data_IF_170049481698
#
_entry.id   IF_170049481698
#
_cell.length_a   1.000
_cell.length_b   1.000
_cell.length_c   1.000
_cell.angle_alpha   90.00
_cell.angle_beta   90.00
_cell.angle_gamma   90.00
#
_symmetry.space_group_name_H-M   'P 1'
#
loop_
_entity.id
_entity.type
_entity.pdbx_description
1 polymer ?
#
# COMPACT_ATOMS: atom_id res chain seq x y z
N UNK A 1 -16.70 -43.00 22.04
CA UNK A 1 -15.97 -41.77 23.03
C UNK A 1 -16.33 -40.42 21.95
N UNK A 2 -16.96 -39.79 21.92
CA UNK A 2 -17.37 -38.76 20.76
C UNK A 2 -16.14 -37.33 21.07
N UNK A 3 -15.63 -37.59 19.97
CA UNK A 3 -14.17 -36.29 20.29
C UNK A 3 -15.28 -35.05 20.22
N UNK A 4 -15.55 -34.41 20.97
CA UNK A 4 -16.14 -33.32 21.03
C UNK A 4 -15.41 -32.15 19.99
N UNK A 5 -16.06 -32.48 18.80
CA UNK A 5 -15.84 -31.84 17.31
C UNK A 5 -15.96 -29.96 18.27
N UNK A 6 -14.82 -29.41 18.66
CA UNK A 6 -14.87 -28.29 18.47
C UNK A 6 -14.54 -27.00 17.25
N UNK A 7 -15.80 -27.40 16.55
CA UNK A 7 -15.94 -26.91 15.11
C UNK A 7 -16.71 -25.84 15.03
N UNK A 8 -16.24 -24.87 14.84
CA UNK A 8 -16.92 -23.59 14.44
C UNK A 8 -16.91 -22.30 15.50
N UNK A 9 -17.13 -22.11 17.14
CA UNK A 9 -17.48 -21.42 17.65
C UNK A 9 -15.88 -19.95 17.80
N UNK A 10 -14.80 -20.46 17.04
CA UNK A 10 -14.00 -19.93 17.24
C UNK A 10 -13.71 -18.68 16.00
N UNK A 11 -14.20 -18.76 15.67
CA UNK A 11 -14.47 -17.75 13.99
C UNK A 11 -14.67 -16.47 14.12
N UNK A 12 -16.10 -16.19 14.88
CA UNK A 12 -16.01 -14.13 15.14
C UNK A 12 -15.54 -14.24 16.40
N UNK A 13 -15.06 -14.46 16.83
CA UNK A 13 -14.54 -14.34 18.59
C UNK A 13 -13.09 -13.98 18.56
N UNK A 14 -12.54 -15.09 17.53
CA UNK A 14 -10.85 -14.41 16.89
C UNK A 14 -10.94 -13.21 16.12
N UNK A 15 -12.12 -13.10 14.79
CA UNK A 15 -11.78 -12.33 14.28
C UNK A 15 -12.16 -10.47 14.57
N UNK A 16 -12.80 -10.86 15.86
CA UNK A 16 -13.09 -9.33 16.86
C UNK A 16 -12.18 -9.19 17.57
N UNK A 17 -11.40 -10.28 18.11
CA UNK A 17 -10.27 -10.55 19.39
C UNK A 17 -8.88 -9.38 18.17
N UNK A 18 -8.98 -9.97 16.84
CA UNK A 18 -7.47 -9.53 16.15
C UNK A 18 -8.04 -7.88 15.63
N UNK A 19 -9.53 -7.63 15.71
CA UNK A 19 -9.77 -6.49 15.01
C UNK A 19 -9.71 -5.79 16.45
N UNK A 20 -10.25 -5.64 17.58
CA UNK A 20 -9.68 -5.04 18.63
C UNK A 20 -8.66 -4.56 18.29
N UNK A 21 -7.42 -5.81 18.68
CA UNK A 21 -6.43 -5.04 18.81
C UNK A 21 -5.70 -4.28 18.00
N UNK A 22 -6.33 -4.36 16.50
CA UNK A 22 -5.21 -3.93 15.87
C UNK A 22 -6.21 -2.38 15.57
N UNK A 23 -7.34 -2.32 15.93
CA UNK A 23 -7.96 -0.83 16.29
C UNK A 23 -7.19 -0.14 17.90
N UNK A 24 -6.73 -0.97 18.42
CA UNK A 24 -6.21 -0.20 19.50
C UNK A 24 -4.78 0.32 19.26
N UNK A 25 -4.44 -1.09 18.65
CA UNK A 25 -2.90 -0.24 18.28
C UNK A 25 -2.79 0.58 17.36
N UNK A 26 -3.29 0.95 16.57
CA UNK A 26 -4.01 1.74 15.10
C UNK A 26 -4.19 3.69 15.99
N UNK A 27 -4.96 3.44 16.87
CA UNK A 27 -5.40 4.37 17.47
C UNK A 27 -4.62 5.21 18.51
N UNK A 28 -3.83 3.98 18.76
CA UNK A 28 -2.49 4.73 19.38
C UNK A 28 -0.91 5.28 18.45
N UNK A 29 -0.92 4.63 17.22
CA UNK A 29 -0.36 4.80 16.41
C UNK A 29 -0.52 6.27 15.91
N UNK A 30 -2.04 6.52 15.25
CA UNK A 30 -2.74 7.79 15.27
C UNK A 30 -1.95 8.98 16.54
N UNK A 31 -1.96 8.66 17.20
CA UNK A 31 -1.57 10.06 18.02
C UNK A 31 -0.17 10.00 17.97
N UNK A 32 0.39 9.74 17.10
CA UNK A 32 1.58 9.77 17.27
C UNK A 32 2.34 10.63 16.11
N UNK A 33 3.82 11.68 16.19
CA UNK A 33 3.76 12.47 14.74
C UNK A 33 4.23 11.17 14.24
N UNK A 34 3.30 11.90 12.26
CA UNK A 34 4.68 10.16 11.37
C UNK A 34 6.18 10.45 11.53
N UNK A 35 6.58 8.87 11.71
CA UNK A 35 8.20 9.00 11.64
C UNK A 35 8.71 9.58 10.33
N UNK A 36 9.36 10.25 9.60
CA UNK A 36 10.09 9.85 8.44
C UNK A 36 11.05 8.27 8.05
N UNK A 37 10.26 8.06 6.88
CA UNK A 37 10.52 6.49 7.03
C UNK A 37 9.80 5.43 7.47
N UNK A 38 9.30 5.46 8.52
CA UNK A 38 8.08 4.45 9.15
C UNK A 38 7.18 4.03 8.27
N UNK A 39 6.81 2.78 8.40
CA UNK A 39 5.64 2.14 7.33
C UNK A 39 3.99 3.28 7.53
N UNK A 40 3.83 4.04 7.94
CA UNK A 40 3.00 5.18 8.42
C UNK A 40 1.77 4.22 9.13
N UNK A 41 0.48 4.35 9.10
CA UNK A 41 -0.54 4.18 10.03
C UNK A 41 -1.08 2.52 8.74
N UNK A 42 -0.83 1.29 9.44
CA UNK A 42 -0.97 0.50 8.50
C UNK A 42 -1.59 -0.86 9.41
N UNK A 43 -2.26 -1.88 9.09
CA UNK A 43 -2.45 -2.66 9.47
C UNK A 43 -0.87 -4.00 10.01
N UNK A 44 -0.14 -3.66 9.13
CA UNK A 44 1.24 -4.03 9.47
C UNK A 44 1.94 -3.73 10.35
N UNK A 45 1.60 -1.88 10.17
CA UNK A 45 2.57 -1.34 11.68
C UNK A 45 1.64 -1.70 13.26
N UNK A 46 0.41 -1.78 12.94
CA UNK A 46 -0.37 -2.39 13.61
C UNK A 46 0.30 -4.02 14.35
N UNK A 47 0.89 -4.64 14.25
CA UNK A 47 1.67 -5.81 14.30
C UNK A 47 2.20 -5.75 14.47
N UNK A 48 3.30 -4.57 13.87
CA UNK A 48 4.73 -4.42 14.63
C UNK A 48 5.16 -4.31 16.43
N UNK A 49 6.20 -5.27 16.81
CA UNK A 49 6.25 -5.35 18.00
C UNK A 49 5.16 -5.71 18.98
N UNK A 50 4.41 -6.19 18.22
CA UNK A 50 3.12 -7.77 18.92
C UNK A 50 3.87 -9.08 19.21
N UNK A 51 3.73 -9.46 20.00
CA UNK A 51 3.76 -11.33 19.59
C UNK A 51 2.72 -11.82 18.81
N UNK A 52 1.90 -11.45 18.41
CA UNK A 52 1.57 -11.94 17.43
C UNK A 52 2.17 -10.39 16.15
N UNK A 53 3.02 -11.26 14.94
CA UNK A 53 3.93 -11.32 14.07
C UNK A 53 3.03 -11.95 12.83
N UNK A 54 3.55 -10.54 12.05
CA UNK A 54 3.30 -11.01 10.50
C UNK A 54 4.21 -10.99 10.04
N UNK A 55 4.96 -12.63 9.40
CA UNK A 55 5.84 -12.85 8.73
C UNK A 55 5.33 -13.08 7.35
N UNK A 56 5.53 -12.36 6.29
CA UNK A 56 5.99 -12.18 5.08
C UNK A 56 7.19 -12.53 4.50
N UNK A 57 8.13 -13.23 5.07
CA UNK A 57 8.95 -14.43 4.93
C UNK A 57 10.19 -13.46 4.53
N UNK A 58 11.19 -14.26 4.78
CA UNK A 58 12.61 -14.13 4.47
C UNK A 58 13.06 -14.75 3.45
N UNK A 59 14.26 -14.20 2.83
CA UNK A 59 14.70 -14.96 1.32
C UNK A 59 14.70 -16.73 1.86
N UNK A 60 14.30 -17.36 0.25
CA UNK A 60 14.43 -18.94 0.69
C UNK A 60 15.70 -19.34 0.13
N UNK A 61 16.23 -20.16 0.78
CA UNK A 61 17.61 -21.04 -0.12
C UNK A 61 17.00 -22.09 -0.64
N UNK A 62 17.75 -22.65 -2.20
CA UNK A 62 17.56 -23.31 -2.72
C UNK A 62 17.55 -25.13 -2.04
N UNK A 63 18.06 -25.23 -0.72
CA UNK A 63 18.09 -26.34 -0.27
C UNK A 63 17.02 -25.92 0.91
N UNK A 64 16.48 -24.81 0.98
CA UNK A 64 15.63 -24.71 2.02
C UNK A 64 13.95 -25.31 0.94
N UNK A 65 13.70 -24.67 -0.33
CA UNK A 65 13.15 -25.11 -0.91
C UNK A 65 12.94 -26.96 -1.42
N UNK A 66 14.07 -27.58 -1.61
CA UNK A 66 13.95 -28.94 -1.27
C UNK A 66 13.50 -29.84 -0.82
N UNK A 67 13.42 -29.07 0.86
CA UNK A 67 12.30 -30.40 1.89
C UNK A 67 11.38 -29.71 1.47
N UNK A 68 10.92 -29.36 0.95
CA UNK A 68 9.13 -29.65 0.76
C UNK A 68 8.78 -30.20 -0.44
N UNK A 69 7.32 -30.60 -0.75
CA UNK A 69 6.99 -31.17 -1.96
C UNK A 69 6.20 -30.34 -3.08
N UNK A 70 6.89 -29.74 -3.63
CA UNK A 70 6.73 -28.79 -4.46
C UNK A 70 7.14 -29.79 -6.23
N UNK A 71 5.47 -29.29 -6.68
CA UNK A 71 5.62 -30.12 -7.85
C UNK A 71 6.69 -29.30 -9.25
N UNK A 72 7.01 -30.45 -10.32
CA UNK A 72 8.01 -29.70 -11.16
C UNK A 72 7.66 -28.38 -11.33
N UNK A 73 6.33 -28.21 -12.45
CA UNK A 73 5.99 -26.93 -12.73
C UNK A 73 5.88 -25.89 -11.97
N UNK A 74 5.86 -25.82 -10.15
CA UNK A 74 6.21 -25.03 -9.64
C UNK A 74 7.22 -24.25 -9.13
N UNK A 75 8.49 -25.46 -9.08
CA UNK A 75 9.66 -25.16 -9.09
C UNK A 75 9.85 -24.21 -10.10
N UNK A 76 9.51 -24.87 -11.46
CA UNK A 76 10.26 -23.78 -12.93
C UNK A 76 9.15 -22.29 -12.52
N UNK A 77 8.14 -22.02 -12.00
CA UNK A 77 7.86 -20.93 -12.04
C UNK A 77 9.03 -19.90 -10.24
N UNK A 78 9.04 -20.40 -9.60
CA UNK A 78 9.66 -20.48 -8.60
C UNK A 78 11.17 -19.62 -9.23
N UNK A 79 11.68 -20.66 -10.11
CA UNK A 79 13.23 -20.39 -10.36
C UNK A 79 13.29 -18.92 -11.04
N UNK A 80 11.91 -18.24 -11.51
CA UNK A 80 12.51 -16.81 -12.34
C UNK A 80 11.93 -16.05 -11.14
N UNK A 81 12.08 -16.05 -10.16
CA UNK A 81 11.02 -15.32 -8.66
C UNK A 81 12.20 -15.39 -7.78
N UNK A 82 11.65 -13.89 -6.81
CA UNK A 82 12.39 -13.63 -5.43
C UNK A 82 11.29 -14.33 -4.65
N UNK A 83 12.14 -15.85 -3.91
CA UNK A 83 11.36 -16.44 -3.39
C UNK A 83 11.47 -16.38 -1.43
N UNK A 84 10.66 -16.14 -1.29
CA UNK A 84 10.41 -15.80 0.66
C UNK A 84 9.43 -17.00 1.03
N UNK A 85 10.06 -17.33 2.41
CA UNK A 85 9.77 -18.48 2.81
C UNK A 85 9.22 -18.09 4.57
N UNK A 86 7.62 -17.52 5.01
CA UNK A 86 7.34 -17.74 6.19
C UNK A 86 6.88 -18.82 6.82
N UNK A 87 6.95 -18.87 8.29
CA UNK A 87 7.07 -19.69 9.10
C UNK A 87 5.54 -19.23 10.07
N UNK A 88 5.06 -20.07 10.56
CA UNK A 88 3.90 -19.40 11.86
C UNK A 88 2.82 -20.87 12.51
N UNK A 89 3.06 -20.89 13.73
CA UNK A 89 2.51 -22.02 14.18
C UNK A 89 3.24 -23.14 15.13
N UNK A 90 4.79 -22.79 14.92
CA UNK A 90 5.70 -23.82 15.12
C UNK A 90 5.96 -25.08 14.18
N UNK A 91 6.28 -26.06 15.28
CA UNK A 91 6.36 -27.63 14.15
C UNK A 91 5.16 -28.04 13.86
N UNK A 92 4.05 -27.98 13.98
CA UNK A 92 2.44 -28.09 13.81
C UNK A 92 2.00 -27.11 12.92
N UNK A 93 2.31 -25.99 12.67
CA UNK A 93 2.07 -24.93 12.26
C UNK A 93 1.74 -24.75 10.55
N UNK A 94 2.05 -23.66 10.11
CA UNK A 94 1.88 -23.16 8.39
C UNK A 94 3.54 -22.71 7.96
N UNK A 95 3.27 -22.82 6.91
CA UNK A 95 4.39 -22.79 5.49
C UNK A 95 4.09 -22.04 4.98
N UNK A 96 4.42 -20.77 4.27
CA UNK A 96 4.23 -20.39 2.58
C UNK A 96 5.70 -19.78 2.35
N UNK A 97 5.36 -20.49 0.83
CA UNK A 97 6.41 -20.02 0.31
C UNK A 97 5.80 -19.55 -0.91
N UNK A 98 6.34 -18.06 -0.59
CA UNK A 98 6.42 -16.99 -1.89
C UNK A 98 7.16 -16.43 -3.08
N UNK A 99 6.69 -16.78 -4.36
CA UNK A 99 7.06 -16.71 -5.17
C UNK A 99 6.93 -14.62 -5.77
N UNK A 100 7.78 -13.95 -5.96
CA UNK A 100 7.43 -12.37 -6.20
C UNK A 100 8.47 -12.54 -7.71
N UNK A 101 7.12 -12.20 -8.61
CA UNK A 101 7.70 -12.06 -9.95
C UNK A 101 7.48 -10.59 -10.58
N UNK A 102 7.92 -10.44 -12.00
CA UNK A 102 7.74 -9.18 -12.64
C UNK A 102 7.36 -7.87 -12.11
N UNK A 103 7.47 -6.91 -13.16
CA UNK A 103 7.16 -5.38 -12.53
C UNK A 103 5.64 -5.13 -11.82
N UNK A 104 4.83 -6.23 -12.10
CA UNK A 104 3.52 -5.82 -10.85
C UNK A 104 3.75 -6.53 -9.61
N UNK A 105 4.76 -7.13 -9.52
CA UNK A 105 5.01 -8.22 -8.13
C UNK A 105 3.64 -9.26 -7.76
N UNK A 106 3.49 -9.82 -9.16
CA UNK A 106 3.01 -11.25 -9.06
C UNK A 106 3.45 -12.21 -7.92
N UNK A 107 2.22 -12.27 -6.87
CA UNK A 107 2.76 -13.50 -5.91
C UNK A 107 2.11 -14.95 -6.38
N UNK A 108 3.07 -15.74 -6.03
CA UNK A 108 2.51 -17.15 -6.54
C UNK A 108 3.07 -17.92 -5.33
N UNK A 109 1.41 -18.26 -4.21
CA UNK A 109 1.91 -18.96 -3.34
C UNK A 109 1.77 -20.34 -2.98
N UNK A 110 2.73 -20.86 -2.72
CA UNK A 110 2.56 -21.88 -1.97
C UNK A 110 2.60 -22.25 -0.33
N UNK A 111 1.40 -23.03 -0.34
CA UNK A 111 1.29 -23.11 1.27
C UNK A 111 0.99 -24.57 1.84
N UNK A 112 1.69 -24.96 3.13
CA UNK A 112 2.01 -26.18 3.61
C UNK A 112 1.28 -26.31 4.89
N UNK A 113 0.72 -27.56 5.22
CA UNK A 113 0.93 -27.67 6.86
C UNK A 113 1.66 -28.61 7.25
N UNK A 114 2.26 -28.53 8.59
CA UNK A 114 3.03 -29.31 9.18
C UNK A 114 2.64 -30.08 10.31
N UNK A 115 1.39 -29.85 10.14
CA UNK A 115 0.24 -30.28 11.35
C UNK A 115 0.16 -31.85 11.71
N UNK A 116 0.58 -32.33 10.55
CA UNK A 116 0.71 -33.93 10.81
C UNK A 116 2.31 -34.45 11.33
N UNK A 117 3.19 -33.73 11.43
CA UNK A 117 4.73 -33.98 11.23
C UNK A 117 5.08 -33.95 10.17
N UNK A 118 4.03 -34.40 8.76
CA UNK A 118 4.50 -34.37 7.22
C UNK A 118 4.43 -33.02 6.77
N UNK A 119 5.10 -32.39 5.88
CA UNK A 119 4.91 -31.34 5.41
C UNK A 119 4.21 -31.52 3.79
N UNK A 120 2.64 -31.50 4.27
CA UNK A 120 1.63 -31.43 2.93
C UNK A 120 1.09 -30.50 2.28
N UNK A 121 0.88 -30.13 1.03
CA UNK A 121 0.94 -28.83 0.63
C UNK A 121 -1.19 -28.78 0.57
N UNK A 122 -1.01 -27.56 0.78
CA UNK A 122 -2.45 -26.59 0.88
C UNK A 122 -2.85 -26.14 -0.41
N UNK A 123 -3.87 -26.36 -1.01
CA UNK A 123 -4.33 -25.45 -1.98
C UNK A 123 -4.46 -23.93 -1.07
N UNK A 124 -3.53 -22.89 -2.06
CA UNK A 124 -3.89 -21.37 -1.85
C UNK A 124 -5.55 -21.18 -2.06
N UNK A 125 -5.71 -20.49 -1.58
CA UNK A 125 -7.20 -19.75 -1.40
C UNK A 125 -6.95 -18.81 -2.82
N UNK A 126 -8.47 -19.50 -3.76
CA UNK A 126 -8.07 -18.71 -4.86
C UNK A 126 -8.57 -17.18 -4.72
N UNK A 127 -7.49 -16.28 -5.99
CA UNK A 127 -8.43 -14.66 -6.02
C UNK A 127 -9.70 -14.67 -6.61
N UNK A 128 -10.65 -13.39 -6.29
CA UNK A 128 -11.44 -13.81 -6.46
C UNK A 128 -11.63 -13.01 -7.96
N UNK A 129 -10.27 -12.17 -8.25
CA UNK A 129 -9.19 -11.81 -9.57
C UNK A 129 -7.57 -12.25 -9.63
N UNK A 130 -7.81 -12.77 -10.58
CA UNK A 130 -6.43 -12.91 -10.98
C UNK A 130 -5.40 -12.36 -10.83
N UNK A 131 -5.70 -11.15 -10.92
CA UNK A 131 -4.56 -9.66 -10.67
C UNK A 131 -4.77 -9.10 -9.44
N UNK A 132 -5.56 -9.69 -8.39
CA UNK A 132 -6.01 -9.28 -6.82
C UNK A 132 -4.36 -10.17 -6.60
N UNK A 133 -3.50 -11.26 -7.13
CA UNK A 133 -1.89 -11.29 -6.98
C UNK A 133 -0.92 -10.38 -6.93
N UNK A 134 -1.14 -9.98 -8.58
CA UNK A 134 -0.44 -9.43 -9.01
C UNK A 134 -0.50 -7.26 -8.72
N UNK A 135 -0.38 -7.10 -7.66
CA UNK A 135 -0.25 -5.60 -7.17
C UNK A 135 0.16 -5.29 -5.96
N UNK A 136 -0.44 -3.97 -5.19
CA UNK A 136 0.18 -4.06 -3.93
C UNK A 136 -0.17 -4.96 -2.65
N UNK A 137 -0.86 -6.13 -3.23
CA UNK A 137 -1.55 -7.45 -1.62
C UNK A 137 -0.19 -8.34 -1.39
N UNK A 138 0.11 -8.12 -0.27
CA UNK A 138 1.25 -8.74 0.66
C UNK A 138 0.51 -10.22 0.85
N UNK A 139 1.11 -11.17 0.99
CA UNK A 139 0.88 -12.37 1.52
C UNK A 139 1.81 -12.87 2.97
N UNK A 140 1.09 -13.09 3.90
CA UNK A 140 1.80 -12.93 4.99
C UNK A 140 1.65 -14.69 5.87
N UNK A 141 2.14 -15.31 6.52
CA UNK A 141 1.42 -15.75 8.19
C UNK A 141 1.27 -14.75 9.30
N UNK A 142 0.02 -15.22 9.91
CA UNK A 142 0.23 -15.08 11.09
C UNK A 142 -0.06 -15.71 12.54
N UNK A 143 0.41 -15.64 14.00
CA UNK A 143 -0.05 -16.42 14.95
C UNK A 143 -0.48 -15.91 16.09
N UNK A 144 -1.81 -16.46 16.04
CA UNK A 144 -2.84 -16.02 17.30
C UNK A 144 -3.10 -17.45 18.41
N UNK A 145 -2.80 -16.65 19.61
CA UNK A 145 -2.83 -17.85 20.41
C UNK A 145 -2.10 -19.74 20.13
N UNK A 146 -1.09 -19.72 19.55
CA UNK A 146 -0.42 -20.48 19.04
C UNK A 146 -0.97 -21.18 17.51
N UNK A 147 -2.24 -20.52 17.05
CA UNK A 147 -2.59 -20.97 15.86
C UNK A 147 -1.96 -20.00 14.92
N UNK A 148 -1.68 -20.91 13.77
CA UNK A 148 -1.58 -20.06 12.71
C UNK A 148 -2.28 -19.44 11.37
N UNK A 149 -2.41 -18.94 10.89
CA UNK A 149 -3.18 -18.24 9.95
C UNK A 149 -2.82 -17.83 8.64
N UNK A 150 -2.90 -17.73 7.50
CA UNK A 150 -2.67 -16.99 6.18
C UNK A 150 -3.49 -16.09 6.40
N UNK A 151 -2.88 -14.89 5.82
CA UNK A 151 -3.28 -13.29 5.80
C UNK A 151 -2.62 -13.00 4.28
N UNK A 152 -3.92 -12.28 3.69
CA UNK A 152 -3.76 -11.82 2.50
C UNK A 152 -4.16 -10.24 2.97
N UNK A 153 -3.34 -8.66 2.65
CA UNK A 153 -3.33 -8.02 2.96
C UNK A 153 -3.40 -6.79 1.65
N UNK A 154 -4.21 -5.74 1.48
CA UNK A 154 -3.65 -4.70 0.17
C UNK A 154 -2.95 -3.69 0.89
N UNK A 155 -1.18 -3.78 0.76
CA UNK A 155 -0.45 -2.64 1.13
C UNK A 155 -1.01 -1.35 0.59
N UNK A 156 -2.03 -1.23 -0.14
CA UNK A 156 -2.45 0.37 -0.75
C UNK A 156 -2.36 1.42 0.34
N UNK A 157 -1.62 2.48 -0.57
CA UNK A 157 -1.62 3.95 0.15
C UNK A 157 -3.20 4.68 0.06
N UNK A 158 -4.26 3.74 0.33
CA UNK A 158 -5.73 4.16 -0.06
C UNK A 158 -6.11 4.43 1.28
N UNK A 159 -7.82 5.06 1.23
CA UNK A 159 -8.69 5.03 2.40
C UNK A 159 -8.77 3.75 3.46
N UNK A 160 -8.68 2.46 2.46
CA UNK A 160 -9.20 1.40 2.87
C UNK A 160 -7.82 0.37 3.30
N UNK A 161 -7.69 -0.31 4.16
CA UNK A 161 -7.22 -1.67 3.99
C UNK A 161 -7.96 -2.78 4.35
N UNK A 162 -7.71 -3.71 3.63
CA UNK A 162 -7.88 -4.75 3.45
C UNK A 162 -7.22 -6.16 4.35
N UNK A 163 -7.79 -6.83 5.03
CA UNK A 163 -6.80 -7.49 5.81
C UNK A 163 -7.85 -9.39 6.15
N UNK A 164 -7.70 -10.20 5.09
CA UNK A 164 -8.12 -11.55 5.29
C UNK A 164 -8.02 -12.56 6.27
N UNK A 165 -8.46 -13.35 7.10
CA UNK A 165 -7.81 -14.01 7.71
C UNK A 165 -8.11 -15.67 6.87
N UNK A 166 -7.39 -16.56 7.18
CA UNK A 166 -7.23 -17.81 6.35
C UNK A 166 -7.07 -18.66 7.33
N UNK A 167 -7.64 -19.35 8.15
CA UNK A 167 -7.52 -20.32 9.34
C UNK A 167 -7.16 -22.01 8.23
N UNK A 168 -5.97 -22.12 9.13
CA UNK A 168 -6.17 -23.67 8.87
C UNK A 168 -7.32 -24.17 9.51
N UNK A 169 -8.16 -25.36 8.85
CA UNK A 169 -9.25 -26.09 9.43
C UNK A 169 -8.56 -27.59 8.90
N UNK A 170 -7.97 -28.46 9.57
CA UNK A 170 -8.07 -29.96 9.29
C UNK A 170 -6.68 -29.37 7.89
N UNK A 171 -6.72 -29.93 6.67
CA UNK A 171 -5.80 -30.02 5.62
C UNK A 171 -6.42 -28.88 4.90
N UNK A 172 -7.04 -28.40 5.12
CA UNK A 172 -7.73 -27.11 4.27
C UNK A 172 -7.54 -25.92 4.41
N UNK A 173 -7.89 -25.11 3.89
CA UNK A 173 -7.75 -23.37 4.15
C UNK A 173 -9.17 -23.14 3.93
N UNK A 174 -10.41 -22.50 4.94
CA UNK A 174 -10.98 -21.71 4.42
C UNK A 174 -11.44 -20.41 4.98
N UNK A 175 -11.72 -19.71 3.90
CA UNK A 175 -11.85 -18.01 4.60
C UNK A 175 -13.11 -17.84 5.93
N UNK A 176 -12.45 -17.57 6.80
CA UNK A 176 -13.50 -16.97 8.01
C UNK A 176 -14.10 -15.51 8.36
N UNK A 177 -13.04 -14.90 8.04
CA UNK A 177 -13.09 -13.57 7.83
C UNK A 177 -12.49 -12.64 7.34
N UNK A 178 -13.04 -11.08 6.91
CA UNK A 178 -12.30 -9.99 6.58
C UNK A 178 -12.27 -9.01 7.70
N UNK A 179 -11.25 -8.30 7.94
CA UNK A 179 -11.12 -6.92 8.57
C UNK A 179 -10.94 -5.91 7.84
N UNK A 180 -11.43 -5.37 7.32
CA UNK A 180 -11.88 -3.63 6.69
C UNK A 180 -11.41 -2.51 7.66
N UNK A 181 -10.20 -1.69 6.99
CA UNK A 181 -9.58 -1.04 8.12
C UNK A 181 -9.90 0.54 7.52
N UNK A 182 -10.17 1.73 7.79
CA UNK A 182 -11.11 2.78 7.10
C UNK A 182 -9.68 3.91 7.69
N UNK A 183 -9.13 4.77 7.02
CA UNK A 183 -8.30 5.75 7.66
C UNK A 183 -8.19 7.14 6.79
N UNK A 184 -8.44 8.28 7.73
CA UNK A 184 -8.20 9.42 7.25
C UNK A 184 -7.12 10.04 6.71
N UNK A 185 -7.39 10.50 5.28
CA UNK A 185 -5.78 10.79 4.56
C UNK A 185 -5.80 12.58 5.08
N UNK A 186 -4.27 12.46 5.11
CA UNK A 186 -4.24 13.84 5.00
C UNK A 186 -2.94 13.70 3.80
N UNK A 187 -3.21 15.16 3.01
CA UNK A 187 -1.97 15.80 1.99
C UNK A 187 -1.28 16.70 2.70
N UNK A 188 -0.40 16.65 2.29
CA UNK A 188 0.93 17.48 3.05
C UNK A 188 1.97 17.93 1.68
N UNK A 189 2.26 19.06 1.37
CA UNK A 189 3.54 19.11 0.64
C UNK A 189 4.81 18.73 1.56
N UNK A 190 5.49 17.90 0.75
CA UNK A 190 7.03 17.36 1.17
C UNK A 190 7.91 17.96 0.57
N UNK A 191 7.78 18.19 -0.82
CA UNK A 191 8.76 19.53 -1.35
C UNK A 191 8.00 20.36 -1.90
N UNK A 192 8.96 21.55 -1.61
CA UNK A 192 8.80 22.69 -2.80
C UNK A 192 9.89 23.36 -3.26
N UNK A 193 9.86 23.88 -4.67
CA UNK A 193 10.46 24.28 -5.49
C UNK A 193 9.91 25.53 -5.71
N UNK A 194 10.33 27.04 -5.47
CA UNK A 194 9.92 28.41 -5.65
C UNK A 194 10.54 29.29 -6.51
N UNK A 195 10.32 29.74 -7.35
CA UNK A 195 11.08 30.89 -8.23
C UNK A 195 11.78 32.14 -6.72
N UNK A 196 10.45 32.34 -6.19
CA UNK A 196 10.22 33.42 -5.21
C UNK A 196 9.77 32.72 -3.83
N UNK A 197 10.54 32.93 -2.44
CA UNK A 197 10.12 32.50 -1.16
C UNK A 197 9.08 32.80 -1.05
N UNK A 198 8.14 33.33 -1.82
CA UNK A 198 6.78 33.86 -0.96
C UNK A 198 6.01 32.85 -1.43
N UNK A 199 6.03 32.14 -2.42
CA UNK A 199 5.60 31.32 -3.29
C UNK A 199 5.52 30.16 -2.87
N UNK A 200 6.65 29.62 -1.73
CA UNK A 200 6.64 28.57 -1.06
C UNK A 200 6.02 28.11 -0.01
N UNK A 201 5.15 29.55 0.62
CA UNK A 201 3.82 29.42 1.58
C UNK A 201 2.52 29.09 0.69
N UNK A 202 3.22 28.64 -0.37
CA UNK A 202 1.34 27.74 -1.23
C UNK A 202 1.46 26.34 -0.78
N UNK A 203 2.45 26.18 -0.04
CA UNK A 203 2.53 24.73 0.34
C UNK A 203 0.88 24.03 0.53
N UNK A 204 0.68 24.66 1.74
CA UNK A 204 -0.94 23.88 2.52
C UNK A 204 -2.15 24.41 1.17
N UNK A 205 -2.08 25.47 0.11
CA UNK A 205 -3.08 25.24 -0.90
C UNK A 205 -2.57 24.56 -1.55
N UNK A 206 -1.53 24.33 -1.93
CA UNK A 206 -1.46 22.96 -3.03
C UNK A 206 -1.77 21.66 -2.59
N UNK A 207 -1.17 21.31 -1.17
CA UNK A 207 -2.06 19.74 -0.46
C UNK A 207 -3.50 19.91 -0.69
N UNK A 208 -4.63 21.04 -0.23
CA UNK A 208 -5.97 21.19 -0.46
C UNK A 208 -5.97 20.90 -2.24
N UNK A 209 -5.37 21.99 -3.03
CA UNK A 209 -5.76 21.34 -4.40
C UNK A 209 -5.33 20.07 -4.97
N UNK A 210 -4.28 19.14 -4.26
CA UNK A 210 -4.19 17.75 -4.52
C UNK A 210 -5.17 16.79 -4.15
N UNK A 211 -5.37 17.60 -2.89
CA UNK A 211 -6.45 16.69 -2.35
C UNK A 211 -7.96 16.49 -3.28
N UNK A 212 -8.50 17.71 -3.60
CA UNK A 212 -9.72 17.99 -4.68
C UNK A 212 -9.37 17.38 -5.88
N UNK A 213 -8.35 17.35 -6.62
CA UNK A 213 -7.95 16.93 -7.75
C UNK A 213 -8.25 15.00 -7.43
N UNK A 214 -7.84 14.38 -6.38
CA UNK A 214 -7.23 12.99 -6.07
C UNK A 214 -8.28 12.28 -5.64
N UNK A 215 -9.68 14.03 -5.05
CA UNK A 215 -11.16 13.31 -4.56
C UNK A 215 -12.75 13.82 -5.23
N UNK A 216 -12.07 14.47 -6.54
CA UNK A 216 -12.93 15.34 -7.10
C UNK A 216 -13.70 15.97 -6.36
N UNK A 217 -13.07 16.53 -5.43
CA UNK A 217 -14.11 17.58 -4.34
C UNK A 217 -14.14 18.76 -4.88
N UNK A 218 -15.22 19.39 -4.49
CA UNK A 218 -15.58 20.96 -5.07
C UNK A 218 -14.57 21.76 -4.92
N UNK A 219 -13.60 22.11 -4.25
CA UNK A 219 -12.51 23.10 -4.69
C UNK A 219 -11.90 23.23 -5.71
N UNK A 220 -11.78 22.28 -6.41
CA UNK A 220 -11.57 22.86 -7.97
C UNK A 220 -12.39 23.39 -8.99
N UNK A 221 -13.68 22.98 -8.22
CA UNK A 221 -15.08 23.33 -8.41
C UNK A 221 -15.39 24.82 -8.11
N UNK A 222 -14.94 25.59 -7.78
CA UNK A 222 -14.05 26.81 -7.15
C UNK A 222 -14.76 27.82 -7.98
N UNK A 223 -15.09 28.93 -8.71
CA UNK A 223 -15.25 29.95 -9.58
C UNK A 223 -13.82 30.16 -9.30
N UNK A 224 -13.16 30.76 -9.30
CA UNK A 224 -11.33 30.72 -9.19
C UNK A 224 -10.80 29.67 -9.80
N UNK A 225 -11.70 28.88 -10.21
CA UNK A 225 -11.09 27.44 -11.12
C UNK A 225 -11.53 27.19 -12.49
N UNK A 226 -10.99 27.29 -13.80
CA UNK A 226 -11.44 27.00 -15.02
C UNK A 226 -10.75 26.17 -15.63
N UNK A 227 -11.47 24.95 -16.11
CA UNK A 227 -10.30 24.30 -17.17
C UNK A 227 -9.92 24.82 -18.30
N UNK A 228 -8.14 24.55 -18.30
CA UNK A 228 -7.70 25.24 -19.20
C UNK A 228 -6.77 24.33 -20.73
N UNK A 229 -7.08 24.71 -21.68
CA UNK A 229 -6.49 23.74 -22.47
C UNK A 229 -4.46 23.94 -22.11
N UNK A 230 -3.87 22.32 -22.40
CA UNK A 230 -2.23 22.51 -21.90
C UNK A 230 -1.52 23.43 -23.35
N UNK A 231 -0.94 24.19 -21.81
CA UNK A 231 -0.21 25.16 -22.79
C UNK A 231 0.75 24.22 -23.75
N UNK A 232 1.17 24.85 -24.94
CA UNK A 232 2.47 24.78 -25.87
C UNK A 232 3.72 25.58 -24.91
N UNK A 233 4.42 24.27 -24.00
CA UNK A 233 5.29 24.95 -23.53
C UNK A 233 6.74 24.70 -24.11
N UNK A 234 7.62 25.63 -24.20
CA UNK A 234 8.79 25.59 -25.19
C UNK A 234 10.01 24.83 -24.82
N UNK A 235 10.03 23.80 -25.76
CA UNK A 235 11.31 22.57 -25.90
C UNK A 235 11.25 21.90 -24.45
N UNK A 236 10.58 20.41 -24.75
CA UNK A 236 10.63 18.96 -24.21
C UNK A 236 10.32 19.08 -22.53
N UNK A 237 10.18 20.48 -22.11
CA UNK A 237 10.34 20.77 -20.50
C UNK A 237 8.57 19.94 -19.89
N UNK A 238 8.17 19.39 -20.93
CA UNK A 238 6.75 18.12 -20.00
C UNK A 238 7.46 17.35 -18.80
N UNK A 239 8.87 16.82 -19.50
CA UNK A 239 9.02 16.20 -19.08
C UNK A 239 9.68 15.47 -17.51
N UNK A 240 10.19 17.21 -16.94
CA UNK A 240 10.96 17.60 -16.22
C UNK A 240 10.10 18.42 -14.89
N UNK A 241 9.46 18.37 -14.19
CA UNK A 241 8.82 18.99 -12.90
C UNK A 241 9.12 20.73 -13.17
N UNK A 242 8.59 21.55 -12.99
CA UNK A 242 8.84 22.99 -13.99
C UNK A 242 10.09 23.69 -13.45
N UNK A 243 10.71 23.18 -12.25
CA UNK A 243 11.94 23.63 -11.43
C UNK A 243 12.79 23.10 -10.68
N UNK A 244 12.55 21.78 -11.19
CA UNK A 244 13.50 20.60 -10.24
C UNK A 244 14.81 20.78 -11.27
N UNK A 245 15.68 22.05 -10.82
CA UNK A 245 17.43 21.91 -11.28
C UNK A 245 18.45 21.60 -10.47
N UNK A 246 16.92 20.11 -9.15
CA UNK A 246 18.52 19.85 -8.40
C UNK A 246 17.98 18.77 -8.01
N UNK A 247 18.82 17.47 -7.15
CA UNK A 247 17.94 16.40 -6.60
C UNK A 247 17.09 16.71 -5.58
N UNK A 248 15.67 15.89 -6.04
CA UNK A 248 14.89 15.54 -4.76
C UNK A 248 15.21 14.59 -3.25
N UNK A 249 14.79 15.34 -2.56
CA UNK A 249 15.03 14.03 -0.94
C UNK A 249 13.96 12.87 -1.23
N UNK A 250 13.02 13.25 -1.88
CA UNK A 250 12.05 11.62 -2.45
C UNK A 250 12.57 10.81 -3.17
N UNK A 251 13.81 11.34 -4.27
CA UNK A 251 13.81 10.71 -5.66
C UNK A 251 14.97 11.10 -6.30
N UNK A 252 15.87 9.60 -6.35
CA UNK A 252 16.80 10.29 -6.68
C UNK A 252 16.92 10.76 -8.18
N UNK A 253 15.73 10.64 -9.17
CA UNK A 253 15.59 11.36 -10.29
C UNK A 253 14.81 12.70 -10.22
N UNK A 254 14.47 13.69 -10.78
CA UNK A 254 13.46 14.72 -10.44
C UNK A 254 12.13 13.87 -11.13
N UNK A 255 11.13 14.09 -10.12
CA UNK A 255 9.43 13.44 -10.25
C UNK A 255 9.16 14.11 -11.62
N UNK A 256 8.22 13.41 -12.92
CA UNK A 256 7.49 13.65 -13.51
C UNK A 256 5.92 13.94 -13.25
N UNK A 257 5.64 14.47 -14.58
CA UNK A 257 3.97 13.64 -14.23
C UNK A 257 3.71 11.94 -15.44
N UNK A 258 2.72 11.70 -14.64
CA UNK A 258 2.60 10.44 -15.58
C UNK A 258 1.16 10.96 -16.27
N UNK A 259 0.78 9.93 -16.81
CA UNK A 259 -0.55 10.20 -18.01
C UNK A 259 -1.99 10.93 -17.53
N UNK A 260 -2.26 11.15 -16.21
CA UNK A 260 -3.27 11.71 -15.60
C UNK A 260 -2.86 13.13 -14.82
N UNK A 261 -2.87 14.11 -15.82
CA UNK A 261 -2.52 15.11 -16.09
C UNK A 261 -3.67 16.18 -15.93
N UNK A 262 -3.64 17.52 -15.15
CA UNK A 262 -5.02 18.53 -15.68
C UNK A 262 -4.34 19.71 -15.57
N UNK A 263 -4.56 20.60 -16.27
CA UNK A 263 -4.73 22.28 -16.59
C UNK A 263 -6.18 23.14 -16.25
N UNK A 264 -5.83 23.71 -14.99
CA UNK A 264 -6.56 25.02 -14.59
C UNK A 264 -6.37 26.76 -14.83
N UNK A 265 -6.73 27.38 -15.40
CA UNK A 265 -6.56 28.97 -15.08
C UNK A 265 -6.69 28.97 -13.41
N UNK A 266 -6.47 29.83 -12.62
CA UNK A 266 -6.46 30.52 -11.65
C UNK A 266 -6.82 31.81 -11.29
N UNK A 267 -7.57 32.15 -10.75
CA UNK A 267 -8.08 33.37 -10.31
C UNK A 267 -7.44 34.15 -8.91
N UNK A 268 -7.17 35.43 -8.48
CA UNK A 268 -6.70 35.56 -7.17
C UNK A 268 -5.57 35.21 -6.88
N UNK A 269 -4.67 34.57 -7.26
CA UNK A 269 -3.22 34.36 -6.88
C UNK A 269 -3.18 35.39 -7.64
N UNK A 270 -1.49 36.62 -7.16
CA UNK A 270 -1.29 37.16 -8.22
C UNK A 270 0.26 37.21 -8.77
N UNK A 271 1.12 35.71 -8.42
CA UNK A 271 2.29 35.61 -8.86
C UNK A 271 1.68 34.00 -9.59
N UNK A 272 0.95 33.38 -9.86
CA UNK A 272 0.48 32.41 -10.62
C UNK A 272 -1.05 32.41 -11.52
N UNK A 273 -0.91 32.43 -12.71
CA UNK A 273 -2.44 32.20 -13.35
C UNK A 273 -2.49 31.09 -13.92
N UNK A 274 -1.98 30.00 -13.92
CA UNK A 274 -2.31 28.36 -14.30
C UNK A 274 -1.76 27.60 -13.23
N UNK A 275 -2.93 26.56 -12.84
CA UNK A 275 -2.37 25.10 -12.48
C UNK A 275 -2.32 24.37 -13.19
N UNK A 276 -1.22 23.61 -13.19
CA UNK A 276 -0.83 22.33 -13.35
C UNK A 276 -1.29 21.10 -12.65
N UNK A 277 -1.63 19.56 -12.44
CA UNK A 277 -2.14 18.78 -11.53
C UNK A 277 -1.88 17.52 -12.06
N UNK A 278 -1.43 16.62 -11.63
CA UNK A 278 -1.35 15.23 -11.74
C UNK A 278 -0.31 14.30 -10.66
N UNK A 279 -0.67 12.94 -11.18
CA UNK A 279 -0.01 12.04 -10.42
C UNK A 279 1.71 11.90 -10.64
N UNK A 280 2.02 12.00 -10.07
CA UNK A 280 3.95 11.21 -10.15
C UNK A 280 3.82 10.37 -10.87
N UNK A 281 5.11 10.28 -12.12
CA UNK A 281 5.61 9.07 -12.66
C UNK A 281 6.48 8.37 -11.92
N UNK A 282 6.28 6.76 -11.70
CA UNK A 282 7.00 6.15 -10.66
C UNK A 282 9.03 6.36 -11.64
N UNK A 283 9.55 6.94 -10.86
CA UNK A 283 10.64 7.26 -10.98
C UNK A 283 11.52 5.85 -10.82
N UNK A 284 12.50 5.72 -11.84
CA UNK A 284 13.28 4.14 -11.10
C UNK A 284 13.42 3.68 -9.98
N UNK A 285 12.65 2.74 -9.45
CA UNK A 285 12.55 1.55 -8.27
C UNK A 285 12.35 2.07 -6.89
N UNK A 286 11.73 2.86 -6.83
CA UNK A 286 11.70 3.64 -5.32
C UNK A 286 10.24 4.49 -4.70
N UNK A 287 9.95 4.28 -5.76
CA UNK A 287 8.03 5.28 -5.18
C UNK A 287 6.79 3.86 -5.43
N UNK A 288 7.14 3.26 -3.62
CA UNK A 288 6.22 2.60 -3.57
C UNK A 288 4.78 2.34 -3.78
N UNK A 289 4.34 3.60 -4.40
CA UNK A 289 2.90 3.59 -4.36
C UNK A 289 2.61 5.22 -5.73
N UNK A 290 2.26 5.00 -6.94
CA UNK A 290 2.54 6.17 -8.08
C UNK A 290 1.04 6.63 -7.10
N UNK A 291 -0.07 6.02 -6.54
CA UNK A 291 -0.81 6.69 -5.71
C UNK A 291 -0.45 7.45 -4.94
N UNK A 292 0.06 7.63 -4.33
CA UNK A 292 0.80 8.10 -3.39
C UNK A 292 1.22 9.56 -3.41
N UNK A 293 1.66 10.32 -4.64
CA UNK A 293 2.57 11.05 -4.86
C UNK A 293 1.24 11.77 -5.74
N UNK A 294 1.04 13.75 -5.72
CA UNK A 294 0.46 14.55 -6.23
C UNK A 294 1.59 15.67 -6.96
N UNK A 295 1.71 15.67 -7.94
CA UNK A 295 2.37 17.08 -8.45
C UNK A 295 1.26 18.01 -8.78
N UNK A 296 2.02 19.32 -7.99
CA UNK A 296 1.38 20.50 -8.28
C UNK A 296 2.14 21.48 -8.72
N UNK A 297 2.22 22.19 -10.15
CA UNK A 297 3.08 22.96 -10.67
C UNK A 297 2.11 23.84 -11.14
N UNK A 298 2.90 25.40 -10.90
CA UNK A 298 2.02 26.59 -10.76
C UNK A 298 3.02 27.46 -11.73
N UNK A 299 2.12 28.12 -12.65
CA UNK A 299 2.71 29.15 -14.16
C UNK A 299 2.10 30.59 -13.79
N UNK A 300 2.99 31.50 -14.41
CA UNK A 300 2.67 33.02 -14.68
C UNK A 300 3.28 32.90 -16.59
N UNK A 301 2.18 33.50 -17.20
CA UNK A 301 2.37 33.65 -18.24
C UNK A 301 3.27 32.55 -18.79
N UNK A 302 2.04 31.22 -18.86
CA UNK A 302 2.96 30.00 -19.19
C UNK A 302 4.30 29.83 -18.63
N UNK A 303 5.25 30.50 -17.79
CA UNK A 303 6.75 30.17 -17.39
C UNK A 303 6.21 29.66 -15.39
N UNK A 304 6.91 28.34 -15.71
CA UNK A 304 7.10 27.91 -14.32
C UNK A 304 7.79 29.05 -12.77
N UNK A 305 6.68 29.32 -12.25
CA UNK A 305 6.93 29.47 -10.65
C UNK A 305 6.95 29.28 -9.61
N UNK A 306 6.23 28.19 -9.35
CA UNK A 306 6.89 26.87 -8.08
C UNK A 306 6.36 25.82 -8.44
N UNK A 307 6.69 24.53 -8.30
CA UNK A 307 6.36 22.79 -7.87
C UNK A 307 6.47 22.61 -6.90
N UNK A 308 5.52 21.61 -5.88
CA UNK A 308 5.05 20.89 -4.94
C UNK A 308 4.94 19.07 -5.46
N UNK A 309 5.96 19.18 -4.45
CA UNK A 309 5.69 17.34 -4.05
C UNK A 309 4.62 17.27 -3.70
N UNK A 310 3.00 16.91 -3.25
CA UNK A 310 2.62 16.84 -2.40
C UNK A 310 2.26 14.97 -1.85
N UNK A 311 2.34 14.51 -0.74
CA UNK A 311 2.29 13.20 -0.21
C UNK A 311 0.81 13.57 0.55
N UNK A 312 0.44 11.91 -0.31
CA UNK A 312 -1.03 11.41 0.16
C UNK A 312 -0.84 10.41 1.60
N UNK A 313 -0.81 10.71 2.75
CA UNK A 313 -0.64 9.70 3.81
C UNK A 313 -1.99 9.32 4.73
N UNK A 314 -1.89 8.24 4.98
CA UNK A 314 -2.64 8.21 6.30
C UNK A 314 -2.83 8.97 7.28
N UNK A 315 -3.45 9.75 8.23
CA UNK A 315 -3.11 10.26 9.48
C UNK A 315 -3.86 9.89 10.20
N UNK A 316 -4.67 9.39 10.41
CA UNK A 316 -6.11 8.71 11.55
C UNK A 316 -6.60 7.46 11.00
N UNK A 317 -6.83 7.22 11.97
CA UNK A 317 -7.35 5.47 12.01
C UNK A 317 -8.96 6.34 12.09
N UNK A 318 -10.04 5.97 11.40
CA UNK A 318 -11.53 6.55 11.07
C UNK A 318 -12.02 5.19 12.30
N UNK A 319 -11.95 4.01 11.59
CA UNK A 319 -13.00 2.86 11.91
C UNK A 319 -12.06 1.09 11.24
N UNK A 320 -12.31 0.32 11.87
CA UNK A 320 -12.45 -1.05 11.80
C UNK A 320 -13.80 -2.12 11.71
N UNK A 321 -14.08 -2.50 10.38
CA UNK A 321 -15.41 -3.23 10.54
C UNK A 321 -14.72 -4.88 10.12
N UNK A 322 -15.56 -5.54 10.69
CA UNK A 322 -15.29 -7.05 10.47
C UNK A 322 -16.61 -7.49 9.76
N UNK A 323 -16.10 -8.31 8.51
CA UNK A 323 -17.32 -9.15 7.81
C UNK A 323 -16.80 -10.55 8.20
N UNK A 324 -17.80 -11.00 8.88
CA UNK A 324 -17.84 -12.71 9.07
C UNK A 324 -18.49 -13.13 7.84
N UNK A 325 -17.89 -14.53 6.78
CA UNK A 325 -18.50 -15.35 5.75
C UNK A 325 -19.27 -16.81 6.83
#
# INVERSE_FOLDING_TARGET
MLITTAVAESSPLMCNAIARKVSEKLRVLSTKAPQPGSPGLSIAAAFAGSPVKMDFGAPASAETLAEFPLADADRKQLSNSVVRIARAGGDKGLVLIDGVSGAGQCHSPHLFSLASGEKRALEAPAPNDPLDRCGSNALALTEVEGDAYFVETDHGAGETEHFRIIPQQLDALAMVCSITVRYQMEFAAAESFCEKPELCQLGAKAAVWARSWRMGSAELHDPAFSPAAAPKFENGDRATLPLFGGVSKIAPQAPGYDVEENFFNIAGEPDADLLRIGAAKPGPANLADPQAFTLVGLYKSNRPVASFVVVRRRSAFASVTVNAN
#
